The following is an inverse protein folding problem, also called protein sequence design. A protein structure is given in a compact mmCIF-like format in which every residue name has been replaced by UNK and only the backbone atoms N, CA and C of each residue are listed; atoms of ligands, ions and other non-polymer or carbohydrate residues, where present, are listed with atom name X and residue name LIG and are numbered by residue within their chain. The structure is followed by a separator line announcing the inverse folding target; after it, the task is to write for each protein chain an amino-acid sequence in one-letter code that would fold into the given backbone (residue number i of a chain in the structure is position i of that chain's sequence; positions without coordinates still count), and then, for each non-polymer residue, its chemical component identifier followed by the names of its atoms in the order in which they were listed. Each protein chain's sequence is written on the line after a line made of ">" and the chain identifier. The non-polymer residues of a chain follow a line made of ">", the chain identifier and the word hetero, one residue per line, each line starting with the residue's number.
data_IF_444989151056
#
_entry.id   IF_444989151056
#
_cell.length_a   1.000
_cell.length_b   1.000
_cell.length_c   1.000
_cell.angle_alpha   90.00
_cell.angle_beta   90.00
_cell.angle_gamma   90.00
#
_symmetry.space_group_name_H-M   'P 1'
#
loop_
_entity.id
_entity.type
_entity.pdbx_description
1 polymer ?
#
# COMPACT_ATOMS: atom_id res chain seq x y z
N UNK A 1 20.97 28.45 -44.66
CA UNK A 1 19.82 27.54 -43.83
C UNK A 1 20.41 28.04 -42.70
N UNK A 2 19.45 27.44 -41.73
CA UNK A 2 19.57 27.20 -40.45
C UNK A 2 19.03 25.64 -39.70
N UNK A 3 19.71 25.16 -38.68
CA UNK A 3 20.06 24.13 -38.03
C UNK A 3 18.37 23.95 -37.63
N UNK A 4 17.77 24.63 -37.27
CA UNK A 4 16.28 24.46 -37.35
C UNK A 4 15.09 24.66 -38.34
N UNK A 5 15.92 24.97 -39.63
CA UNK A 5 15.11 25.23 -41.07
C UNK A 5 14.43 23.70 -41.21
N UNK A 6 13.21 24.24 -41.50
CA UNK A 6 11.93 22.82 -42.37
C UNK A 6 13.03 21.79 -42.98
N UNK A 7 13.27 22.57 -44.06
CA UNK A 7 14.53 22.09 -44.92
C UNK A 7 15.20 20.94 -44.30
N UNK A 8 16.40 21.48 -43.54
CA UNK A 8 16.92 20.63 -42.79
C UNK A 8 16.05 19.69 -42.20
N UNK A 9 15.42 19.88 -41.56
CA UNK A 9 14.64 18.91 -40.41
C UNK A 9 13.82 17.84 -41.53
N UNK A 10 13.92 18.11 -42.65
CA UNK A 10 13.22 16.71 -43.49
C UNK A 10 14.46 16.59 -44.26
N UNK A 11 15.23 16.67 -44.32
CA UNK A 11 16.47 16.36 -45.11
C UNK A 11 17.09 15.61 -43.83
N UNK A 12 17.31 15.53 -42.74
CA UNK A 12 17.70 14.89 -41.52
C UNK A 12 16.84 13.43 -41.37
N UNK A 13 15.66 13.80 -41.13
CA UNK A 13 15.10 12.73 -40.77
C UNK A 13 14.82 12.31 -42.02
N UNK A 14 14.20 12.51 -43.76
CA UNK A 14 14.93 11.33 -44.60
C UNK A 14 15.91 10.71 -44.62
N UNK A 15 17.32 11.00 -44.36
CA UNK A 15 18.52 10.56 -44.08
C UNK A 15 17.86 9.16 -43.28
N UNK A 16 17.05 9.29 -41.81
CA UNK A 16 17.10 8.30 -40.92
C UNK A 16 15.95 7.65 -40.93
N UNK A 17 15.15 7.59 -41.96
CA UNK A 17 13.96 6.67 -42.12
C UNK A 17 14.39 5.32 -42.19
N UNK A 18 15.47 5.12 -42.84
CA UNK A 18 16.16 3.38 -42.56
C UNK A 18 16.88 2.82 -41.15
N UNK A 19 16.43 3.78 -40.44
CA UNK A 19 17.10 3.20 -38.59
C UNK A 19 15.57 2.51 -38.22
N UNK A 20 16.37 1.11 -37.56
CA UNK A 20 15.15 0.15 -37.02
C UNK A 20 14.31 0.61 -36.10
N UNK A 21 15.02 1.71 -35.24
CA UNK A 21 13.89 2.13 -34.26
C UNK A 21 12.89 3.39 -35.33
N UNK A 22 13.10 3.63 -36.24
CA UNK A 22 12.08 4.31 -37.23
C UNK A 22 10.94 3.81 -37.61
N UNK A 23 11.18 2.11 -38.08
CA UNK A 23 10.71 1.32 -38.35
C UNK A 23 9.46 0.75 -37.72
N UNK A 24 10.05 0.43 -35.99
CA UNK A 24 9.64 0.11 -35.14
C UNK A 24 8.17 0.91 -34.52
N UNK A 25 8.84 2.22 -34.32
CA UNK A 25 8.36 2.75 -33.86
C UNK A 25 8.23 4.42 -34.13
N UNK A 26 7.92 4.57 -35.09
CA UNK A 26 8.01 6.02 -36.09
C UNK A 26 7.46 7.41 -34.94
N UNK A 27 6.37 7.43 -34.25
CA UNK A 27 6.06 8.16 -33.61
C UNK A 27 7.21 8.51 -32.41
N UNK A 28 7.50 7.82 -31.76
CA UNK A 28 8.38 7.56 -30.74
C UNK A 28 9.56 7.93 -31.10
N UNK A 29 10.28 7.97 -32.27
CA UNK A 29 11.17 8.16 -33.45
C UNK A 29 11.74 9.48 -33.42
N UNK A 30 9.98 10.16 -34.28
CA UNK A 30 9.99 11.54 -34.30
C UNK A 30 10.15 12.51 -33.03
N UNK A 31 9.61 12.11 -31.99
CA UNK A 31 9.31 12.33 -30.94
C UNK A 31 10.93 13.03 -30.02
N UNK A 32 11.54 11.75 -30.23
CA UNK A 32 13.16 11.34 -29.66
C UNK A 32 14.26 12.45 -30.45
N UNK A 33 13.71 12.57 -31.98
CA UNK A 33 14.67 13.43 -33.16
C UNK A 33 14.34 14.51 -32.62
N UNK A 34 12.81 15.69 -32.21
CA UNK A 34 12.69 16.58 -32.19
C UNK A 34 12.96 17.09 -30.52
N UNK A 35 13.28 16.18 -29.59
CA UNK A 35 14.29 16.37 -28.11
C UNK A 35 15.53 16.55 -28.54
N UNK A 36 16.18 15.79 -29.40
CA UNK A 36 17.36 16.12 -29.18
C UNK A 36 18.28 16.81 -30.36
N UNK A 37 17.26 17.78 -31.17
CA UNK A 37 17.53 18.31 -32.05
C UNK A 37 16.76 19.70 -30.81
N UNK A 38 16.29 20.00 -30.16
CA UNK A 38 16.36 20.78 -29.62
C UNK A 38 17.21 21.01 -28.86
N UNK A 39 17.95 19.96 -28.35
CA UNK A 39 19.21 19.93 -27.21
C UNK A 39 20.56 20.49 -27.59
N UNK A 40 20.73 19.76 -28.95
CA UNK A 40 21.86 20.24 -29.44
C UNK A 40 21.88 22.00 -29.99
N UNK A 41 20.44 22.15 -30.11
CA UNK A 41 20.23 24.17 -30.63
C UNK A 41 20.87 24.49 -29.29
N UNK A 42 19.89 24.19 -28.18
CA UNK A 42 20.66 24.61 -27.13
C UNK A 42 21.98 24.89 -26.97
N UNK A 43 22.73 23.82 -26.95
CA UNK A 43 24.26 23.81 -26.80
C UNK A 43 24.38 23.95 -28.45
N UNK A 44 24.12 24.95 -29.08
CA UNK A 44 24.76 26.01 -30.76
C UNK A 44 25.87 26.49 -30.16
N UNK A 45 25.91 26.82 -28.98
CA UNK A 45 27.59 27.99 -29.19
C UNK A 45 28.85 27.15 -28.93
N UNK A 46 28.34 25.90 -28.75
CA UNK A 46 29.75 25.08 -28.66
C UNK A 46 30.00 24.00 -29.72
N UNK A 47 29.24 24.21 -30.89
CA UNK A 47 29.54 24.59 -32.46
C UNK A 47 30.06 25.27 -33.16
N UNK A 48 31.20 24.71 -34.20
CA UNK A 48 31.48 25.19 -34.75
C UNK A 48 30.79 25.73 -36.29
N UNK A 49 30.08 24.76 -36.88
CA UNK A 49 29.52 24.75 -38.10
C UNK A 49 27.80 23.75 -37.26
N UNK A 50 26.66 24.41 -38.48
CA UNK A 50 25.89 23.64 -38.95
C UNK A 50 25.94 22.88 -39.15
N UNK A 51 27.09 22.09 -39.92
CA UNK A 51 27.55 20.61 -40.08
C UNK A 51 27.62 20.00 -39.21
N UNK A 52 28.46 20.43 -37.99
CA UNK A 52 28.63 19.97 -36.64
C UNK A 52 27.46 19.29 -36.02
N UNK A 53 26.64 20.22 -35.95
CA UNK A 53 25.17 20.43 -35.39
C UNK A 53 24.60 19.18 -35.96
N UNK A 54 24.39 19.02 -37.61
CA UNK A 54 23.82 17.63 -38.42
C UNK A 54 24.87 16.27 -37.91
N UNK A 55 25.92 16.82 -37.94
CA UNK A 55 26.69 15.24 -37.91
C UNK A 55 26.13 14.52 -36.51
N UNK A 56 26.14 15.90 -35.40
CA UNK A 56 26.18 14.84 -33.96
C UNK A 56 24.78 14.85 -33.71
N UNK A 57 23.68 14.92 -34.59
CA UNK A 57 22.29 14.79 -34.35
C UNK A 57 21.98 13.31 -35.07
N UNK A 58 22.62 12.81 -36.04
CA UNK A 58 22.66 11.29 -37.15
C UNK A 58 23.24 11.03 -36.29
N UNK A 59 24.74 11.17 -35.36
CA UNK A 59 25.59 10.55 -34.70
C UNK A 59 24.49 9.70 -33.30
N UNK A 60 23.95 10.68 -32.66
CA UNK A 60 22.92 10.41 -31.78
C UNK A 60 21.68 9.45 -32.42
N UNK A 61 20.95 9.77 -32.80
CA UNK A 61 20.25 9.03 -33.61
C UNK A 61 20.04 7.62 -34.43
N UNK A 62 21.66 7.58 -34.64
CA UNK A 62 22.37 5.56 -35.03
C UNK A 62 22.38 5.46 -33.54
N UNK A 63 22.89 5.85 -33.21
CA UNK A 63 23.41 4.96 -31.85
C UNK A 63 22.14 4.91 -30.61
N UNK A 64 20.69 6.05 -31.14
CA UNK A 64 19.80 5.71 -30.46
C UNK A 64 19.16 4.27 -30.08
N UNK A 65 18.75 3.55 -29.30
CA UNK A 65 18.35 2.14 -28.96
C UNK A 65 16.96 2.56 -28.35
N UNK A 66 15.72 1.97 -29.00
CA UNK A 66 14.50 1.53 -27.88
C UNK A 66 14.86 1.77 -26.50
N UNK A 67 14.26 2.72 -25.77
CA UNK A 67 14.67 1.88 -24.05
C UNK A 67 13.74 0.94 -24.08
N UNK A 68 14.47 -0.08 -23.49
CA UNK A 68 14.05 -1.62 -22.98
C UNK A 68 12.28 -1.24 -21.80
N UNK A 69 11.48 -1.79 -22.71
CA UNK A 69 10.37 -1.24 -22.31
C UNK A 69 10.23 -1.62 -20.73
N UNK A 70 9.75 -0.72 -19.56
CA UNK A 70 9.91 -1.18 -18.01
C UNK A 70 9.05 -2.85 -18.05
N UNK A 71 9.94 -3.67 -17.88
CA UNK A 71 9.21 -5.17 -17.68
C UNK A 71 8.05 -4.58 -16.73
N UNK A 72 6.76 -5.12 -17.39
CA UNK A 72 5.73 -5.12 -17.57
C UNK A 72 5.50 -5.88 -16.11
N UNK A 73 6.00 -5.09 -14.39
CA UNK A 73 6.21 -5.83 -13.30
C UNK A 73 4.34 -6.68 -13.27
N UNK A 74 4.56 -8.08 -12.98
CA UNK A 74 3.69 -8.99 -12.72
C UNK A 74 2.86 -8.47 -11.72
N UNK A 75 1.43 -8.74 -11.17
CA UNK A 75 0.57 -7.64 -10.32
C UNK A 75 1.04 -8.38 -9.05
N UNK A 76 1.85 -9.69 -8.79
CA UNK A 76 2.43 -10.17 -7.49
C UNK A 76 3.66 -9.22 -7.26
N UNK A 77 4.55 -8.75 -7.97
CA UNK A 77 5.32 -8.01 -7.99
C UNK A 77 5.07 -7.08 -7.52
N UNK A 78 4.51 -5.76 -8.44
CA UNK A 78 3.39 -4.96 -7.85
C UNK A 78 3.02 -4.79 -6.45
N UNK A 79 2.38 -6.00 -6.09
CA UNK A 79 1.70 -6.41 -4.45
C UNK A 79 2.93 -6.36 -3.50
N UNK A 80 3.85 -6.98 -3.94
CA UNK A 80 5.20 -6.65 -3.70
C UNK A 80 6.19 -5.90 -2.95
N UNK A 81 6.17 -4.78 -3.99
CA UNK A 81 6.28 -3.61 -3.34
C UNK A 81 5.70 -2.46 -3.24
N UNK A 82 4.04 -2.54 -3.10
CA UNK A 82 3.23 -1.70 -1.84
C UNK A 82 3.53 -2.70 -0.56
N UNK A 83 3.38 -3.65 -0.59
CA UNK A 83 3.88 -4.38 0.88
C UNK A 83 5.01 -4.00 1.53
N UNK A 84 6.29 -4.25 1.15
CA UNK A 84 7.44 -3.72 1.24
C UNK A 84 7.41 -2.03 1.66
N UNK A 85 6.87 -1.52 0.91
CA UNK A 85 6.74 -0.16 1.33
C UNK A 85 5.79 0.40 2.33
N UNK A 86 4.70 -0.21 2.52
CA UNK A 86 4.30 -0.25 3.90
C UNK A 86 5.00 -0.64 5.05
N UNK A 87 5.75 -1.86 5.11
CA UNK A 87 6.61 -2.27 6.12
C UNK A 87 7.23 -1.30 6.50
N UNK A 88 8.34 -0.70 5.56
CA UNK A 88 9.21 0.11 5.58
C UNK A 88 8.61 1.71 6.46
N UNK A 89 7.53 2.27 6.02
CA UNK A 89 6.99 3.15 6.18
C UNK A 89 6.07 2.87 7.54
N UNK A 90 5.71 1.60 8.19
CA UNK A 90 5.21 1.65 9.57
C UNK A 90 6.53 1.01 9.91
N UNK A 91 7.65 0.70 10.16
CA UNK A 91 9.14 0.92 10.87
C UNK A 91 9.60 2.31 11.50
N UNK A 92 9.46 2.81 9.94
CA UNK A 92 9.47 4.40 10.41
C UNK A 92 8.86 5.09 11.38
N UNK A 93 7.40 4.55 11.33
CA UNK A 93 6.68 5.05 12.45
C UNK A 93 6.63 4.82 13.50
N UNK A 94 7.01 3.09 14.01
CA UNK A 94 7.44 2.52 15.32
C UNK A 94 8.51 3.16 15.72
N UNK A 95 9.72 3.73 15.10
CA UNK A 95 10.96 3.90 15.33
C UNK A 95 11.11 5.44 15.59
N UNK A 96 9.71 6.21 16.12
CA UNK A 96 10.07 7.83 17.16
C UNK A 96 10.57 7.11 18.13
N UNK A 97 11.92 7.71 18.57
CA UNK A 97 12.99 7.83 19.33
C UNK A 97 11.87 8.08 20.63
N UNK A 98 11.62 7.50 21.56
CA UNK A 98 10.75 7.84 23.16
C UNK A 98 11.52 9.21 23.07
N UNK A 99 10.57 10.23 23.92
CA UNK A 99 10.91 11.70 24.43
C UNK A 99 11.55 11.34 25.90
N UNK A 100 12.68 11.85 25.84
CA UNK A 100 13.11 11.80 27.70
C UNK A 100 12.12 11.88 28.68
N UNK A 101 12.30 11.44 29.73
CA UNK A 101 11.14 11.10 30.64
C UNK A 101 11.59 11.99 31.45
N UNK A 102 10.12 13.10 31.45
CA UNK A 102 10.71 14.50 32.28
C UNK A 102 10.20 14.08 33.85
N UNK A 103 11.27 14.92 34.61
CA UNK A 103 11.66 15.09 36.13
C UNK A 103 10.89 15.88 36.36
N UNK A 104 9.94 15.94 37.05
CA UNK A 104 8.85 16.76 37.87
C UNK A 104 9.18 17.09 39.53
N UNK A 105 10.49 16.20 39.89
CA UNK A 105 10.84 16.46 41.12
C UNK A 105 10.89 18.01 41.02
N UNK A 106 10.65 18.69 42.09
CA UNK A 106 10.73 20.21 42.42
C UNK A 106 11.81 19.87 43.61
N UNK A 107 13.07 19.95 42.71
CA UNK A 107 14.67 19.89 43.63
C UNK A 107 14.43 21.19 44.23
N UNK A 108 14.11 21.39 45.41
CA UNK A 108 13.64 22.71 46.64
C UNK A 108 15.49 23.03 47.04
N UNK A 109 16.11 23.21 46.52
CA UNK A 109 17.37 23.51 47.18
C UNK A 109 17.81 24.39 46.22
N UNK A 110 18.11 25.95 46.65
CA UNK A 110 18.36 26.64 46.97
C UNK A 110 18.10 27.61 45.90
N UNK A 111 17.12 29.04 45.78
CA UNK A 111 17.20 30.03 45.32
C UNK A 111 17.34 30.46 44.26
N UNK A 112 16.43 31.08 43.96
CA UNK A 112 16.42 32.14 42.59
C UNK A 112 15.87 31.43 41.04
N UNK A 113 15.09 30.31 41.60
CA UNK A 113 14.90 29.20 40.12
C UNK A 113 13.33 30.29 39.37
N UNK A 114 13.13 31.65 39.53
CA UNK A 114 11.93 31.95 38.77
C UNK A 114 12.33 32.27 37.27
N UNK A 115 13.71 31.83 36.70
CA UNK A 115 14.50 32.39 35.50
C UNK A 115 14.33 31.08 34.91
N UNK A 116 13.96 29.93 35.19
CA UNK A 116 14.28 28.49 34.73
C UNK A 116 13.26 28.10 33.98
N UNK A 117 11.94 28.67 34.44
CA UNK A 117 10.56 28.38 33.99
C UNK A 117 10.41 28.76 32.55
N UNK A 118 10.99 30.08 32.70
CA UNK A 118 11.06 30.54 31.10
C UNK A 118 12.50 30.37 30.05
N UNK A 119 13.63 29.88 31.13
CA UNK A 119 14.03 28.66 29.85
C UNK A 119 13.88 27.37 29.49
N UNK A 120 13.07 26.86 30.12
CA UNK A 120 12.48 25.46 30.13
C UNK A 120 11.60 25.67 29.13
N UNK A 121 10.61 26.56 29.09
CA UNK A 121 9.73 26.62 28.46
C UNK A 121 10.30 27.18 26.52
N UNK A 122 11.31 27.97 26.55
CA UNK A 122 11.78 28.43 25.42
C UNK A 122 13.01 26.87 24.96
N UNK A 123 13.44 25.79 25.64
CA UNK A 123 14.38 24.91 25.48
C UNK A 123 12.74 23.78 24.90
N UNK A 124 11.87 23.86 25.28
CA UNK A 124 10.30 22.72 24.86
C UNK A 124 9.76 23.46 23.59
N UNK A 125 9.70 24.90 23.65
CA UNK A 125 9.49 25.52 22.28
C UNK A 125 10.26 25.13 21.19
N UNK A 126 11.81 24.83 21.45
CA UNK A 126 12.56 24.73 20.32
C UNK A 126 12.53 22.95 19.89
N UNK A 127 12.18 22.11 20.76
CA UNK A 127 12.38 21.06 20.70
C UNK A 127 11.03 20.71 20.02
N UNK A 128 9.48 20.64 20.34
CA UNK A 128 8.54 20.99 19.43
C UNK A 128 8.84 21.00 18.33
N UNK A 129 8.97 22.43 17.98
CA UNK A 129 9.42 22.55 16.46
C UNK A 129 10.51 22.10 15.91
N UNK A 130 11.57 21.73 15.97
CA UNK A 130 12.48 20.17 15.80
C UNK A 130 11.52 18.89 15.11
N UNK A 131 10.87 18.85 16.30
CA UNK A 131 10.14 17.37 16.53
C UNK A 131 9.06 17.60 15.25
N UNK A 132 7.93 19.06 15.07
CA UNK A 132 6.85 19.33 14.15
C UNK A 132 7.58 19.13 13.01
N UNK A 133 8.83 20.09 12.22
CA UNK A 133 9.89 19.72 11.29
C UNK A 133 10.13 18.58 10.67
N UNK A 134 10.29 17.20 11.59
CA UNK A 134 10.65 16.15 11.25
C UNK A 134 9.57 15.04 10.38
N UNK A 135 7.98 15.63 10.77
CA UNK A 135 6.63 15.54 10.42
C UNK A 135 6.34 16.04 8.89
N UNK A 136 6.07 14.86 7.94
CA UNK A 136 5.18 15.19 6.76
C UNK A 136 4.22 16.27 7.03
N UNK A 137 3.90 17.57 7.22
CA UNK A 137 2.55 17.91 7.25
C UNK A 137 1.29 18.15 6.19
N UNK A 138 1.97 17.62 4.70
CA UNK A 138 1.45 17.59 3.92
C UNK A 138 -0.09 17.26 3.92
N UNK A 139 0.17 16.00 4.44
CA UNK A 139 -1.17 15.09 4.47
C UNK A 139 -2.37 15.73 5.47
N UNK A 140 -1.67 16.04 6.56
CA UNK A 140 -2.24 16.85 7.30
C UNK A 140 -2.90 18.18 7.41
N UNK A 141 -2.10 19.15 6.64
CA UNK A 141 -2.11 20.44 5.80
C UNK A 141 -3.46 20.20 4.70
N UNK A 142 -3.49 19.04 4.14
CA UNK A 142 -4.28 19.02 2.88
C UNK A 142 -5.40 18.37 3.76
N UNK A 143 -5.61 17.70 4.34
CA UNK A 143 -6.94 17.36 5.64
C UNK A 143 -7.50 18.57 6.10
N UNK A 144 -6.80 19.67 6.51
CA UNK A 144 -6.99 20.78 7.55
C UNK A 144 -7.87 21.90 6.32
N UNK A 145 -7.11 21.69 5.24
CA UNK A 145 -7.69 23.34 4.19
C UNK A 145 -8.33 22.31 3.22
N UNK A 146 -8.69 20.97 3.19
CA UNK A 146 -10.04 20.32 2.64
C UNK A 146 -11.44 20.26 3.40
N UNK A 147 -11.45 21.90 4.73
CA UNK A 147 -12.66 21.81 5.15
C UNK A 147 -13.04 22.68 3.62
N UNK A 148 -12.73 23.73 3.26
CA UNK A 148 -13.06 24.90 2.66
C UNK A 148 -13.14 24.23 0.70
N UNK A 149 -12.31 23.57 0.77
CA UNK A 149 -12.48 22.62 -0.88
C UNK A 149 -13.33 21.46 -0.80
N UNK A 150 -14.54 21.58 -0.08
CA UNK A 150 -15.25 20.49 -0.61
C UNK A 150 -16.72 20.79 -1.06
N UNK A 151 -16.09 20.65 -2.76
CA UNK A 151 -17.01 20.79 -3.82
C UNK A 151 -18.69 20.03 -3.27
N UNK A 152 -19.45 20.65 -3.37
CA UNK A 152 -20.81 19.71 -2.87
C UNK A 152 -20.75 18.51 -3.04
N UNK A 153 -21.60 17.82 -2.33
CA UNK A 153 -21.46 15.99 -2.51
C UNK A 153 -21.62 15.72 -3.68
N UNK A 154 -21.05 15.02 -4.71
CA UNK A 154 -20.98 14.99 -5.39
C UNK A 154 -22.36 13.90 -5.97
N UNK A 155 -23.44 14.81 -6.45
CA UNK A 155 -24.49 14.04 -6.94
C UNK A 155 -24.13 13.11 -8.14
N UNK A 156 -24.06 11.86 -7.70
CA UNK A 156 -24.28 11.18 -9.09
C UNK A 156 -25.15 10.97 -9.44
N UNK A 157 -24.71 11.59 -11.01
CA UNK A 157 -25.94 11.18 -11.66
C UNK A 157 -25.91 10.15 -12.49
N UNK A 158 -26.58 9.13 -11.80
CA UNK A 158 -26.68 7.77 -12.30
C UNK A 158 -27.86 8.19 -13.75
N UNK A 159 -27.04 7.51 -14.78
CA UNK A 159 -27.81 7.94 -16.13
C UNK A 159 -28.20 6.13 -16.23
N UNK A 160 -29.49 6.53 -16.15
CA UNK A 160 -30.45 5.11 -15.99
C UNK A 160 -30.34 4.85 -17.72
N UNK A 161 -29.29 4.48 -17.91
CA UNK A 161 -29.13 4.03 -19.50
C UNK A 161 -30.19 2.38 -19.19
N UNK A 162 -31.02 2.45 -19.67
CA UNK A 162 -32.07 1.14 -19.41
C UNK A 162 -32.12 0.34 -20.72
N UNK A 163 -30.60 -0.28 -20.59
CA UNK A 163 -30.64 -1.74 -21.34
C UNK A 163 -31.11 -3.10 -21.48
N UNK A 164 -32.52 -3.05 -22.04
CA UNK A 164 -33.84 -3.98 -21.49
C UNK A 164 -32.70 -5.07 -21.90
N UNK A 165 -32.65 -5.74 -20.58
CA UNK A 165 -31.77 -7.95 -20.73
C UNK A 165 -32.71 -8.43 -21.05
N UNK A 166 -32.84 -9.43 -21.86
CA UNK A 166 -33.76 -10.28 -22.24
C UNK A 166 -33.07 -11.33 -21.43
N UNK A 167 -33.92 -11.94 -21.00
CA UNK A 167 -33.38 -13.29 -19.99
C UNK A 167 -32.97 -14.31 -20.61
N UNK A 168 -32.07 -14.27 -20.44
CA UNK A 168 -31.21 -15.64 -21.43
C UNK A 168 -32.20 -17.39 -20.33
N UNK A 169 -33.08 -17.68 -21.05
CA UNK A 169 -33.70 -18.91 -20.74
C UNK A 169 -32.63 -19.95 -20.65
N UNK A 170 -31.10 -19.67 -19.49
CA UNK A 170 -30.63 -21.43 -19.36
C UNK A 170 -31.37 -22.32 -18.81
N UNK A 171 -31.59 -23.47 -20.17
CA UNK A 171 -31.96 -24.98 -19.67
C UNK A 171 -30.65 -25.44 -18.75
N UNK A 172 -31.69 -25.88 -17.42
CA UNK A 172 -30.92 -26.41 -16.37
C UNK A 172 -30.12 -27.52 -17.02
N UNK A 173 -28.99 -27.64 -17.12
CA UNK A 173 -28.45 -28.66 -16.95
C UNK A 173 -27.61 -28.65 -16.11
N UNK A 174 -27.67 -29.75 -15.43
CA UNK A 174 -27.31 -29.78 -13.79
C UNK A 174 -26.09 -29.72 -13.29
N UNK A 175 -25.38 -28.64 -13.28
CA UNK A 175 -24.18 -28.19 -12.99
C UNK A 175 -23.73 -28.93 -11.94
N UNK A 176 -23.02 -30.16 -12.21
CA UNK A 176 -21.80 -30.85 -11.44
C UNK A 176 -21.21 -29.84 -10.58
N UNK A 177 -21.32 -29.72 -9.23
CA UNK A 177 -20.29 -28.76 -8.48
C UNK A 177 -19.19 -29.70 -8.72
N UNK A 178 -18.06 -28.43 -9.59
CA UNK A 178 -16.90 -29.01 -9.48
C UNK A 178 -15.93 -28.62 -8.12
N UNK A 179 -15.77 -29.38 -7.49
CA UNK A 179 -15.14 -28.96 -5.82
C UNK A 179 -13.41 -29.26 -6.32
N UNK A 180 -12.79 -28.22 -6.27
CA UNK A 180 -11.42 -28.58 -6.17
C UNK A 180 -11.00 -29.87 -5.05
N UNK A 181 -10.05 -30.67 -5.02
CA UNK A 181 -9.95 -31.33 -3.97
C UNK A 181 -8.14 -30.89 -4.29
N UNK A 182 -7.64 -30.94 -3.37
CA UNK A 182 -5.89 -31.05 -3.71
C UNK A 182 -5.76 -32.54 -2.32
N UNK A 183 -4.90 -33.54 -3.54
CA UNK A 183 -4.29 -34.45 -3.21
C UNK A 183 -2.79 -33.89 -2.02
N UNK A 184 -2.81 -33.76 -0.76
CA UNK A 184 -2.38 -33.55 0.65
C UNK A 184 -1.46 -34.84 0.18
N UNK A 185 0.00 -34.78 -0.41
CA UNK A 185 1.34 -36.05 -0.24
C UNK A 185 1.70 -35.32 0.90
N UNK A 186 1.28 -35.86 2.39
CA UNK A 186 2.43 -35.33 3.50
C UNK A 186 3.80 -36.04 3.29
N UNK A 187 4.51 -35.03 2.99
CA UNK A 187 5.72 -34.91 3.16
C UNK A 187 6.50 -34.33 4.45
N UNK A 188 6.59 -35.37 5.25
CA UNK A 188 7.18 -35.07 7.00
C UNK A 188 8.31 -34.42 6.98
N UNK A 189 8.63 -33.32 6.02
CA UNK A 189 9.57 -32.48 6.17
C UNK A 189 8.66 -30.96 7.70
N UNK A 190 9.66 -30.98 8.56
CA UNK A 190 9.09 -30.43 9.54
C UNK A 190 9.21 -28.44 9.15
N UNK A 191 8.21 -28.33 8.35
CA UNK A 191 8.05 -26.56 8.58
C UNK A 191 7.74 -25.84 9.46
N UNK A 192 8.50 -25.07 10.06
CA UNK A 192 8.55 -24.18 11.31
C UNK A 192 7.50 -22.59 10.62
N UNK A 193 6.37 -23.58 10.04
CA UNK A 193 5.18 -22.44 9.38
C UNK A 193 4.23 -21.33 10.55
N UNK A 194 4.13 -20.25 10.88
CA UNK A 194 3.18 -19.51 11.43
C UNK A 194 2.00 -20.28 12.17
N UNK A 195 1.87 -21.30 11.35
CA UNK A 195 0.59 -22.11 12.23
C UNK A 195 0.51 -23.15 13.32
N UNK A 196 2.23 -22.88 13.40
CA UNK A 196 2.36 -24.38 14.25
C UNK A 196 2.92 -23.59 15.21
N UNK A 197 2.91 -22.24 15.55
CA UNK A 197 2.58 -21.71 16.54
C UNK A 197 1.67 -21.53 17.30
N UNK A 198 0.50 -21.21 16.75
CA UNK A 198 -0.66 -22.11 17.11
C UNK A 198 -1.10 -23.05 17.74
N UNK A 199 -0.69 -23.06 19.23
CA UNK A 199 -1.09 -24.51 19.61
C UNK A 199 -2.80 -25.14 19.38
N UNK A 200 -3.16 -25.25 18.42
CA UNK A 200 -4.31 -25.87 18.52
C UNK A 200 -4.52 -26.39 19.79
N UNK A 201 -5.19 -26.38 20.67
CA UNK A 201 -5.43 -27.04 22.15
C UNK A 201 -6.05 -28.38 21.73
N UNK A 202 -5.21 -29.30 21.66
CA UNK A 202 -5.60 -30.27 21.34
C UNK A 202 -6.55 -30.68 22.30
N UNK A 203 -6.82 -31.75 21.86
CA UNK A 203 -8.41 -31.96 22.97
C UNK A 203 -9.28 -30.97 23.44
N UNK A 204 -9.95 -30.56 23.21
CA UNK A 204 -11.76 -30.20 23.31
C UNK A 204 -11.96 -32.17 23.36
N UNK A 205 -11.57 -32.42 25.03
CA UNK A 205 -12.03 -33.66 24.75
C UNK A 205 -12.45 -34.11 26.64
N UNK A 206 -11.62 -32.82 27.11
CA UNK A 206 -12.18 -32.28 29.03
C UNK A 206 -12.83 -31.65 29.60
N UNK A 207 -13.71 -31.01 28.49
CA UNK A 207 -14.80 -30.06 28.86
C UNK A 207 -15.82 -30.80 28.92
N UNK A 208 -16.14 -31.73 27.81
CA UNK A 208 -17.57 -32.77 27.99
C UNK A 208 -17.47 -33.84 29.25
N UNK A 209 -16.65 -34.45 29.61
CA UNK A 209 -16.40 -35.08 30.66
C UNK A 209 -16.67 -34.39 32.22
N UNK A 210 -16.12 -32.97 32.61
CA UNK A 210 -16.58 -32.11 33.33
C UNK A 210 -18.01 -31.65 33.48
N UNK A 211 -18.34 -31.31 32.13
CA UNK A 211 -20.01 -30.65 31.86
C UNK A 211 -21.01 -32.09 32.16
N UNK A 212 -20.52 -32.93 32.16
CA UNK A 212 -21.37 -34.78 32.31
C UNK A 212 -21.09 -34.49 33.83
N UNK A 213 -20.31 -35.06 34.08
CA UNK A 213 -20.25 -35.06 35.90
C UNK A 213 -21.25 -34.09 36.30
N UNK A 214 -21.21 -32.56 35.67
CA UNK A 214 -21.92 -31.61 36.67
C UNK A 214 -23.74 -31.75 36.60
N UNK A 215 -23.85 -32.11 34.90
CA UNK A 215 -25.43 -32.70 34.87
C UNK A 215 -25.99 -33.85 35.48
N UNK A 216 -24.78 -34.88 36.07
CA UNK A 216 -25.40 -36.08 36.91
C UNK A 216 -25.43 -35.61 38.02
N UNK A 217 -24.57 -34.44 38.62
CA UNK A 217 -24.40 -34.13 40.08
C UNK A 217 -25.74 -33.00 40.15
N UNK A 218 -25.83 -32.43 39.52
CA UNK A 218 -27.79 -31.73 39.12
C UNK A 218 -28.54 -32.62 39.11
N UNK A 219 -28.30 -33.65 38.26
CA UNK A 219 -29.88 -34.67 38.52
C UNK A 219 -29.60 -35.27 40.06
N UNK A 220 -28.88 -35.90 40.81
CA UNK A 220 -28.78 -36.54 41.80
C UNK A 220 -29.07 -35.70 42.97
N UNK A 221 -28.86 -34.17 42.53
CA UNK A 221 -29.56 -33.08 43.93
C UNK A 221 -31.10 -32.90 43.27
N UNK A 222 -31.62 -33.09 42.17
CA UNK A 222 -32.95 -32.56 42.11
C UNK A 222 -33.86 -33.95 42.70
N UNK A 223 -33.35 -35.21 42.27
CA UNK A 223 -33.90 -36.54 43.24
C UNK A 223 -33.92 -36.47 44.56
N UNK A 224 -32.80 -35.89 45.37
CA UNK A 224 -33.09 -35.53 46.68
C UNK A 224 -33.74 -34.77 47.21
N UNK A 225 -34.33 -33.37 46.14
CA UNK A 225 -35.01 -32.34 46.62
C UNK A 225 -36.58 -32.77 46.29
N UNK A 226 -36.97 -33.80 45.31
CA UNK A 226 -38.37 -34.34 45.07
C UNK A 226 -38.36 -35.65 46.08
N UNK A 227 -37.72 -36.16 46.41
CA UNK A 227 -37.71 -37.06 48.07
C UNK A 227 -37.72 -36.30 49.04
N UNK A 228 -37.29 -35.34 49.68
CA UNK A 228 -37.42 -34.40 50.76
C UNK A 228 -38.73 -34.08 50.10
N UNK A 229 -39.43 -33.49 49.28
CA UNK A 229 -40.61 -33.07 49.14
C UNK A 229 -41.69 -33.76 49.44
N UNK A 230 -41.50 -34.83 48.54
CA UNK A 230 -42.48 -36.08 48.88
C UNK A 230 -42.85 -36.60 50.13
N UNK A 231 -41.07 -36.30 51.28
CA UNK A 231 -41.94 -36.71 52.81
C UNK A 231 -42.38 -35.75 53.49
N UNK A 232 -42.48 -34.23 52.98
CA UNK A 232 -43.13 -33.31 53.35
C UNK A 232 -44.55 -33.66 52.93
N UNK A 233 -45.02 -33.73 52.20
CA UNK A 233 -46.23 -34.20 51.65
C UNK A 233 -46.73 -35.28 52.16
N UNK A 234 -46.04 -36.05 52.29
CA UNK A 234 -46.51 -37.20 53.62
C UNK A 234 -46.85 -37.00 54.87
N UNK A 235 -45.95 -35.98 55.36
CA UNK A 235 -46.15 -35.66 56.86
C UNK A 235 -47.31 -34.63 56.89
N UNK A 236 -47.95 -34.00 56.19
CA UNK A 236 -49.03 -33.15 56.08
C UNK A 236 -50.35 -33.23 56.07
N UNK A 237 -50.53 -34.94 55.99
CA UNK A 237 -51.87 -35.95 56.25
C UNK A 237 -51.65 -36.50 57.36
#
# INVERSE_FOLDING_TARGET
>A
MSFYSEENRQLLLGLLKNNPTYINNSNYFIKEFNITMHNINNKRDSFNSLMDMNKTLIKQMTTFKLPEQPKLLNKSEIFQQKLSSHEKNFSDMINIKKPEEIDFSDNVEDGDNFKDMDETMVRREKELNEIMKSYNNKDASNWLSSQETREKPVKLKIKENTVSINAIDLERKTKVKKQVRFELKEKNESMKNFFGKLKKKSAIINSDNSIKEDIKNILLKQDLIIEKLDRLLITKN
#
